data_IF_802960487270
#
_entry.id   IF_802960487270
#
_cell.length_a   1.000
_cell.length_b   1.000
_cell.length_c   1.000
_cell.angle_alpha   90.00
_cell.angle_beta   90.00
_cell.angle_gamma   90.00
#
_symmetry.space_group_name_H-M   'P 1'
#
loop_
_entity.id
_entity.type
_entity.pdbx_description
1 polymer ?
#
# COMPACT_ATOMS: atom_id res chain seq x y z
N UNK A 1 -24.05 -0.94 -10.57
CA UNK A 1 -22.82 -0.87 -10.36
C UNK A 1 -21.65 -1.31 -10.86
N UNK A 2 -20.67 -0.96 -11.47
CA UNK A 2 -19.62 -1.17 -12.31
C UNK A 2 -19.13 -2.79 -11.80
N UNK A 3 -18.42 -3.34 -12.28
CA UNK A 3 -17.89 -5.13 -11.78
C UNK A 3 -17.00 -4.15 -11.18
N UNK A 4 -15.38 -3.89 -11.63
CA UNK A 4 -14.65 -3.10 -10.73
C UNK A 4 -15.30 -2.52 -9.25
N UNK A 5 -16.00 -1.79 -9.76
CA UNK A 5 -16.06 -0.75 -8.35
C UNK A 5 -16.91 -1.95 -7.24
N UNK A 6 -17.46 -2.38 -7.40
CA UNK A 6 -18.46 -3.47 -6.78
C UNK A 6 -17.38 -4.71 -6.04
N UNK A 7 -16.23 -5.40 -7.31
CA UNK A 7 -14.90 -5.80 -6.52
C UNK A 7 -14.72 -4.87 -5.44
N UNK A 8 -14.10 -3.76 -5.91
CA UNK A 8 -13.29 -2.81 -4.70
C UNK A 8 -14.06 -2.47 -3.28
N UNK A 9 -15.46 -2.53 -3.44
CA UNK A 9 -16.37 -2.36 -2.41
C UNK A 9 -16.35 -3.48 -1.61
N UNK A 10 -16.32 -5.08 -2.20
CA UNK A 10 -16.36 -5.79 -1.50
C UNK A 10 -14.72 -6.09 -0.85
N UNK A 11 -13.57 -5.99 -1.51
CA UNK A 11 -12.55 -6.06 -0.44
C UNK A 11 -12.32 -4.70 0.04
N UNK A 12 -13.08 -3.56 -0.07
CA UNK A 12 -12.77 -2.56 1.49
C UNK A 12 -13.91 -2.84 2.90
N UNK A 13 -14.48 -3.45 2.29
CA UNK A 13 -15.54 -4.22 3.45
C UNK A 13 -15.14 -4.84 4.24
N UNK A 14 -14.64 -5.96 3.70
CA UNK A 14 -13.51 -7.12 4.18
C UNK A 14 -12.41 -6.64 4.56
N UNK A 15 -11.59 -5.62 3.98
CA UNK A 15 -10.34 -5.22 5.31
C UNK A 15 -10.79 -3.82 5.69
N UNK A 16 -12.10 -3.45 6.11
CA UNK A 16 -12.01 -2.79 7.09
C UNK A 16 -12.55 -3.76 8.44
N UNK A 17 -13.19 -4.92 7.92
CA UNK A 17 -13.55 -6.37 9.10
C UNK A 17 -12.26 -6.12 10.31
N UNK A 18 -11.20 -6.69 8.78
CA UNK A 18 -9.86 -7.25 9.57
C UNK A 18 -9.15 -6.41 9.86
N UNK A 19 -9.13 -4.87 9.63
CA UNK A 19 -8.45 -3.68 9.90
C UNK A 19 -9.44 -3.75 11.65
N UNK A 20 -10.37 -3.25 11.74
CA UNK A 20 -11.23 -3.02 13.06
C UNK A 20 -11.40 -4.04 14.10
N UNK A 21 -11.12 -5.11 13.30
CA UNK A 21 -11.85 -6.37 14.66
C UNK A 21 -10.38 -6.84 14.93
N UNK A 22 -9.33 -6.91 14.40
CA UNK A 22 -8.18 -7.58 14.66
C UNK A 22 -7.02 -6.60 14.80
N UNK A 23 -6.51 -6.08 13.45
CA UNK A 23 -5.65 -5.35 13.54
C UNK A 23 -5.49 -4.23 14.56
N UNK A 24 -6.60 -3.49 14.51
CA UNK A 24 -6.49 -1.96 15.06
C UNK A 24 -6.30 -2.37 16.96
N UNK A 25 -6.72 -3.30 17.47
CA UNK A 25 -6.72 -3.59 18.97
C UNK A 25 -5.15 -3.65 19.52
N UNK A 26 -4.33 -4.30 18.14
CA UNK A 26 -3.17 -4.91 18.29
C UNK A 26 -2.14 -3.78 18.19
N UNK A 27 -2.40 -3.07 16.91
CA UNK A 27 -1.36 -1.85 16.10
C UNK A 27 -1.88 -0.85 17.49
N UNK A 28 -2.65 -0.42 17.76
CA UNK A 28 -2.64 0.63 19.06
C UNK A 28 -2.99 0.61 20.08
N UNK A 29 -2.04 -0.49 20.55
CA UNK A 29 -1.39 -0.82 21.81
C UNK A 29 0.47 -0.30 21.86
N UNK A 30 0.68 -0.11 20.11
CA UNK A 30 2.06 0.10 20.27
C UNK A 30 2.26 1.41 19.18
N UNK A 31 1.24 2.63 19.15
CA UNK A 31 1.15 4.12 18.44
C UNK A 31 0.11 4.05 18.22
N UNK A 32 0.16 5.59 17.99
CA UNK A 32 -0.87 5.91 16.74
C UNK A 32 -1.14 5.37 15.61
N UNK A 33 -2.02 5.09 15.09
CA UNK A 33 -2.56 3.99 13.55
C UNK A 33 -3.23 5.19 12.81
N UNK A 34 -2.16 4.73 11.32
CA UNK A 34 -2.76 5.34 10.31
C UNK A 34 -2.95 4.12 9.04
N UNK A 35 -4.19 4.16 8.52
CA UNK A 35 -3.88 3.77 7.10
C UNK A 35 -3.75 4.26 5.87
N UNK A 36 -3.50 4.19 5.46
CA UNK A 36 -3.16 4.65 3.74
C UNK A 36 -3.37 4.01 2.32
N UNK A 37 -2.86 4.61 1.80
CA UNK A 37 -2.82 3.24 0.43
C UNK A 37 -4.03 3.13 -0.33
N UNK A 38 -4.14 2.36 -1.13
CA UNK A 38 -4.72 1.49 -1.93
C UNK A 38 -6.32 1.83 -1.38
N UNK A 39 -6.50 1.38 -0.10
CA UNK A 39 -7.22 1.12 1.04
C UNK A 39 -8.23 2.68 1.35
N UNK A 40 -7.26 2.98 1.72
CA UNK A 40 -8.30 5.18 1.98
C UNK A 40 -8.49 5.79 0.73
N UNK A 41 -7.87 5.25 -0.38
CA UNK A 41 -8.74 5.48 -1.83
C UNK A 41 -9.74 5.22 -2.17
N UNK A 42 -10.18 3.53 -1.52
CA UNK A 42 -11.45 3.24 -1.91
C UNK A 42 -10.93 2.46 -3.66
N UNK A 43 -9.71 2.30 -3.73
CA UNK A 43 -8.94 1.91 -5.25
C UNK A 43 -7.96 0.68 -5.06
N UNK A 44 -8.50 -0.16 -3.73
CA UNK A 44 -8.62 -1.73 -3.60
C UNK A 44 -8.43 -2.78 -4.97
N UNK A 45 -7.78 -3.52 -5.65
CA UNK A 45 -7.93 -4.40 -6.70
C UNK A 45 -7.10 -5.73 -6.02
N UNK A 46 -6.90 -6.09 -5.21
CA UNK A 46 -6.04 -6.69 -4.56
C UNK A 46 -6.32 -6.85 -2.87
N UNK A 47 -6.46 -7.90 -2.29
CA UNK A 47 -6.57 -8.14 -0.65
C UNK A 47 -5.18 -7.00 -0.33
N UNK A 48 -5.31 -5.61 0.12
CA UNK A 48 -3.91 -4.91 1.05
C UNK A 48 -4.05 -3.74 1.10
N UNK A 49 -2.92 -4.23 2.72
CA UNK A 49 -3.11 -2.56 3.77
C UNK A 49 -2.15 -1.96 3.92
N UNK A 50 -1.85 -0.74 3.63
CA UNK A 50 -0.62 -0.12 4.14
C UNK A 50 -0.55 0.64 5.64
N UNK A 51 -0.58 0.63 6.75
CA UNK A 51 -0.44 0.88 7.89
C UNK A 51 0.64 1.53 8.53
N UNK A 52 0.63 2.65 8.27
CA UNK A 52 1.61 3.24 9.57
C UNK A 52 1.15 3.12 11.15
N UNK A 53 2.35 2.67 12.40
CA UNK A 53 1.98 2.74 13.52
C UNK A 53 3.03 4.35 14.24
N UNK A 54 2.77 4.97 14.47
CA UNK A 54 3.89 6.29 14.94
C UNK A 54 3.86 6.33 16.58
N UNK A 55 5.21 5.94 16.93
CA UNK A 55 5.51 6.29 18.53
C UNK A 55 6.49 6.64 18.81
N UNK A 56 6.45 7.65 19.99
CA UNK A 56 7.52 8.10 20.44
C UNK A 56 8.76 7.28 21.18
N UNK A 57 8.04 5.92 21.64
CA UNK A 57 9.03 5.22 22.19
C UNK A 57 9.89 3.63 20.79
N UNK A 58 9.83 4.30 19.96
CA UNK A 58 10.25 3.08 19.10
C UNK A 58 11.85 2.56 19.56
N UNK A 59 11.97 1.30 19.83
CA UNK A 59 12.80 -0.07 19.79
C UNK A 59 12.60 -0.70 19.09
N UNK A 60 13.83 -1.84 19.14
CA UNK A 60 13.72 -2.93 18.60
C UNK A 60 12.69 -4.23 19.73
N UNK A 61 12.99 -4.43 20.70
CA UNK A 61 12.26 -4.88 21.90
C UNK A 61 10.44 -4.33 21.46
N UNK A 62 10.28 -2.81 21.76
CA UNK A 62 8.74 -2.79 20.68
C UNK A 62 8.38 -3.13 19.60
N UNK A 63 9.17 -3.17 18.60
CA UNK A 63 9.25 -4.07 16.93
C UNK A 63 9.19 -5.76 17.08
N UNK A 64 9.88 -6.46 18.21
CA UNK A 64 9.58 -7.33 18.74
C UNK A 64 8.60 -7.88 19.23
N UNK A 65 8.15 -7.50 20.07
CA UNK A 65 6.46 -7.32 21.16
C UNK A 65 5.21 -8.14 19.41
N UNK A 66 5.49 -6.34 18.86
CA UNK A 66 4.71 -6.19 17.65
C UNK A 66 4.51 -7.33 16.91
N UNK A 67 5.73 -8.03 16.14
CA UNK A 67 6.25 -9.38 15.51
C UNK A 67 5.52 -10.29 15.83
N UNK A 68 5.47 -10.24 17.40
CA UNK A 68 5.23 -11.61 18.20
C UNK A 68 3.86 -11.29 18.81
N UNK A 69 2.81 -10.42 18.44
CA UNK A 69 1.49 -10.50 18.37
C UNK A 69 0.86 -10.80 16.96
N UNK A 70 1.49 -10.12 16.16
CA UNK A 70 1.14 -10.66 14.35
C UNK A 70 1.35 -12.04 14.22
N UNK A 71 2.79 -12.46 14.58
CA UNK A 71 2.64 -14.18 14.29
C UNK A 71 1.44 -14.76 14.42
N UNK A 72 1.59 -14.68 16.15
CA UNK A 72 0.44 -15.50 16.84
C UNK A 72 -1.26 -15.74 16.95
N UNK A 73 -1.33 -14.56 15.67
CA UNK A 73 -2.31 -14.74 15.22
C UNK A 73 -2.48 -16.01 14.08
N UNK A 74 -3.87 -17.29 14.56
CA UNK A 74 -3.90 -18.65 14.03
C UNK A 74 -3.89 -18.56 12.64
N UNK A 75 -4.38 -16.88 11.98
CA UNK A 75 -4.56 -17.14 10.49
C UNK A 75 -3.89 -16.26 9.69
N UNK A 76 -2.31 -15.79 10.23
CA UNK A 76 -1.05 -15.34 9.60
C UNK A 76 -0.02 -16.65 9.40
N UNK A 77 0.12 -16.71 7.76
CA UNK A 77 0.37 -17.53 6.84
C UNK A 77 1.61 -17.97 6.49
N UNK A 78 2.47 -15.96 6.16
CA UNK A 78 3.48 -16.20 5.93
C UNK A 78 3.50 -14.41 7.00
N UNK A 79 5.03 -14.72 7.09
CA UNK A 79 5.45 -12.81 7.82
C UNK A 79 6.72 -12.60 7.21
N UNK A 80 6.62 -12.00 6.95
CA UNK A 80 8.04 -10.98 6.44
C UNK A 80 8.58 -9.52 7.51
N UNK A 81 9.74 -9.23 8.03
CA UNK A 81 10.33 -8.17 8.64
C UNK A 81 11.67 -7.77 7.95
N UNK A 82 11.43 -6.34 8.21
CA UNK A 82 12.91 -5.59 7.52
C UNK A 82 13.46 -4.64 8.91
N UNK A 83 14.72 -3.94 9.25
CA UNK A 83 14.93 -3.40 10.13
C UNK A 83 15.50 -2.19 9.23
N UNK A 84 14.79 -0.99 8.72
CA UNK A 84 15.45 0.04 7.83
C UNK A 84 15.97 1.20 8.56
N UNK A 85 16.15 1.21 10.17
CA UNK A 85 16.57 2.16 11.04
C UNK A 85 18.10 1.63 10.56
N UNK A 86 18.76 0.80 11.02
CA UNK A 86 19.92 0.12 11.04
C UNK A 86 20.89 -0.54 9.48
N UNK A 87 19.50 -1.07 8.84
CA UNK A 87 19.80 -1.21 7.76
C UNK A 87 19.04 -0.43 6.23
N UNK A 88 18.81 0.59 6.18
CA UNK A 88 18.40 1.15 5.41
C UNK A 88 18.27 0.75 3.69
N UNK A 89 16.96 1.06 3.07
CA UNK A 89 17.25 0.95 1.71
C UNK A 89 18.11 1.31 1.34
N UNK A 90 19.08 0.89 0.15
CA UNK A 90 20.20 1.49 -0.65
C UNK A 90 19.33 2.13 -1.40
N UNK A 91 19.88 3.17 -2.34
CA UNK A 91 19.27 4.02 -2.80
C UNK A 91 18.27 3.49 -4.56
N UNK A 92 17.37 3.57 -4.04
CA UNK A 92 16.14 3.52 -4.76
C UNK A 92 16.61 1.97 -6.13
N UNK A 93 16.45 1.13 -6.62
CA UNK A 93 16.19 0.22 -7.67
C UNK A 93 15.90 0.98 -9.26
N UNK A 94 17.04 1.46 -9.62
CA UNK A 94 16.74 2.81 -11.48
C UNK A 94 15.35 1.86 -11.47
N UNK A 95 13.84 2.43 -11.41
CA UNK A 95 13.31 1.58 -12.30
C UNK A 95 13.63 2.36 -13.52
N UNK A 96 12.77 1.50 -14.73
CA UNK A 96 13.11 2.32 -16.19
C UNK A 96 12.55 3.78 -16.21
N UNK A 97 11.45 4.08 -15.35
CA UNK A 97 10.75 5.12 -15.55
C UNK A 97 10.58 6.15 -14.34
N UNK A 98 12.36 6.12 -13.69
CA UNK A 98 12.47 7.38 -12.76
C UNK A 98 12.16 7.48 -11.70
N UNK A 99 10.75 7.58 -11.08
CA UNK A 99 10.45 7.22 -9.94
C UNK A 99 11.36 6.26 -8.73
N UNK A 100 11.74 7.03 -7.69
CA UNK A 100 12.54 6.20 -7.24
C UNK A 100 11.36 6.45 -5.63
N UNK A 101 10.55 4.79 -5.55
CA UNK A 101 9.74 4.75 -4.41
C UNK A 101 10.86 5.32 -3.05
N UNK A 102 10.33 6.26 -2.47
CA UNK A 102 10.64 6.85 -1.59
C UNK A 102 10.48 5.51 -0.68
N UNK A 103 10.74 4.68 0.13
CA UNK A 103 9.92 3.59 0.93
C UNK A 103 10.22 4.23 2.45
N UNK A 104 9.22 3.83 3.00
CA UNK A 104 9.15 4.64 4.79
C UNK A 104 10.22 4.25 5.18
N UNK A 105 11.15 5.19 6.29
CA UNK A 105 12.25 4.78 7.27
C UNK A 105 11.61 4.57 8.87
N UNK A 106 11.93 3.33 9.29
CA UNK A 106 10.99 2.64 10.41
C UNK A 106 11.62 0.83 10.44
N UNK A 107 10.96 0.46 11.35
CA UNK A 107 11.23 -1.00 11.43
C UNK A 107 9.74 -1.50 10.95
N UNK A 108 9.89 -2.90 9.52
CA UNK A 108 8.46 -2.63 8.70
C UNK A 108 8.20 -4.50 9.12
N UNK A 109 7.10 -4.90 8.95
CA UNK A 109 6.60 -6.02 9.29
C UNK A 109 5.72 -6.21 8.18
N UNK A 110 5.64 -7.26 7.42
CA UNK A 110 4.48 -7.78 6.65
C UNK A 110 4.04 -8.86 6.49
N UNK A 111 2.92 -9.28 8.02
CA UNK A 111 2.32 -10.60 7.40
C UNK A 111 1.16 -10.76 6.51
N UNK A 112 0.87 -11.79 5.90
CA UNK A 112 0.20 -12.57 4.59
C UNK A 112 -1.21 -13.42 5.55
N UNK A 113 -2.28 -12.86 6.13
CA UNK A 113 -3.24 -13.35 7.19
C UNK A 113 -4.19 -13.68 6.04
N UNK A 114 -4.56 -14.64 6.65
CA UNK A 114 -6.14 -15.04 6.05
C UNK A 114 -6.62 -15.06 6.48
N UNK A 115 -7.81 -14.03 5.49
CA UNK A 115 -9.16 -13.62 6.02
C UNK A 115 -9.95 -13.82 5.52
N UNK A 116 -11.39 -14.28 5.55
CA UNK A 116 -12.56 -14.52 4.32
C UNK A 116 -12.00 -15.44 3.78
N UNK A 117 -12.28 -15.37 2.13
CA UNK A 117 -11.81 -16.36 1.37
C UNK A 117 -10.54 -15.34 0.31
N UNK A 118 -9.71 -14.62 1.29
CA UNK A 118 -8.73 -13.69 0.49
C UNK A 118 -7.69 -14.12 1.52
N UNK A 119 -6.22 -13.83 0.62
CA UNK A 119 -4.82 -13.91 1.70
C UNK A 119 -4.75 -12.26 1.45
N UNK A 120 -4.70 -11.87 2.83
CA UNK A 120 -4.04 -10.45 3.10
C UNK A 120 -3.18 -9.78 3.36
N UNK A 121 -2.30 -9.33 2.38
CA UNK A 121 -0.86 -8.49 2.59
C UNK A 121 -0.43 -7.40 3.20
N UNK A 122 -0.41 -7.28 4.66
CA UNK A 122 -0.30 -6.52 5.33
C UNK A 122 0.71 -5.42 5.51
N UNK A 123 1.37 -4.26 5.25
CA UNK A 123 2.38 -3.19 5.00
C UNK A 123 2.57 -2.73 6.19
N UNK A 124 2.98 -2.82 7.49
CA UNK A 124 2.99 -2.53 8.55
C UNK A 124 4.65 -1.63 8.52
N UNK A 125 4.42 -0.41 9.18
CA UNK A 125 5.93 0.50 9.39
C UNK A 125 5.76 1.29 10.85
N UNK A 126 6.22 0.75 11.62
CA UNK A 126 6.41 0.84 13.22
C UNK A 126 7.76 2.34 13.15
N UNK A 127 7.42 3.70 13.16
CA UNK A 127 8.03 5.06 13.07
C UNK A 127 7.72 5.58 14.47
N UNK A 128 9.12 6.68 14.49
CA UNK A 128 9.06 7.67 15.09
C UNK A 128 8.22 8.89 14.34
N UNK A 129 7.86 9.51 15.47
CA UNK A 129 7.38 11.22 14.83
C UNK A 129 7.89 11.93 13.53
N UNK A 130 9.45 11.70 13.84
CA UNK A 130 10.49 12.39 13.03
C UNK A 130 10.90 11.65 11.45
N UNK A 131 10.57 10.28 11.64
CA UNK A 131 10.47 9.52 10.90
C UNK A 131 9.25 9.58 9.92
N UNK A 132 8.11 9.91 10.18
CA UNK A 132 6.76 9.60 9.37
C UNK A 132 6.77 10.85 8.80
N UNK A 133 6.62 10.77 7.34
CA UNK A 133 6.43 11.74 6.07
C UNK A 133 4.48 11.93 6.32
N UNK A 134 4.38 10.78 6.21
CA UNK A 134 2.39 11.14 5.32
C UNK A 134 2.41 10.40 4.24
N UNK A 135 3.21 9.83 3.67
CA UNK A 135 3.49 9.76 1.84
C UNK A 135 2.02 8.49 1.88
N UNK A 136 1.59 7.68 3.05
CA UNK A 136 1.16 6.83 2.69
C UNK A 136 -0.13 7.71 2.21
N UNK A 137 -0.79 8.52 2.64
CA UNK A 137 -1.84 9.39 2.18
C UNK A 137 -1.72 10.83 1.10
N UNK A 138 -0.06 10.33 0.59
CA UNK A 138 0.18 11.13 -0.56
C UNK A 138 -1.39 11.91 -1.67
N UNK A 139 -2.04 10.83 -1.94
CA UNK A 139 -3.21 11.10 -2.72
C UNK A 139 -4.62 11.01 -2.75
N UNK A 140 -4.63 11.17 -1.06
CA UNK A 140 -6.19 11.15 -0.57
C UNK A 140 -6.78 12.34 -0.97
N UNK A 141 -6.78 13.52 -0.76
CA UNK A 141 -6.99 14.89 -1.29
C UNK A 141 -8.20 14.25 -2.86
N UNK A 142 -7.13 13.99 -3.79
CA UNK A 142 -6.56 14.10 -4.95
C UNK A 142 -7.81 12.77 -5.77
N UNK A 143 -8.02 11.55 -4.64
CA UNK A 143 -8.12 10.30 -5.42
C UNK A 143 -9.61 10.05 -4.59
N UNK A 144 -9.62 10.92 -3.24
CA UNK A 144 -10.79 10.86 -2.47
C UNK A 144 -12.36 11.42 -3.53
N UNK A 145 -12.18 12.55 -4.58
CA UNK A 145 -12.88 13.44 -5.63
C UNK A 145 -12.59 12.89 -6.48
N UNK A 146 -12.03 11.76 -7.01
CA UNK A 146 -11.90 11.46 -8.50
C UNK A 146 -13.43 10.85 -8.71
N UNK A 147 -13.84 11.15 -10.38
CA UNK A 147 -15.15 10.59 -10.86
C UNK A 147 -15.03 9.13 -10.67
N UNK A 148 -16.05 8.71 -10.86
CA UNK A 148 -16.60 7.11 -11.15
C UNK A 148 -15.63 6.85 -12.27
N UNK A 149 -15.77 7.66 -13.45
CA UNK A 149 -14.77 7.05 -14.43
C UNK A 149 -13.36 7.24 -14.07
N UNK A 150 -12.67 8.23 -13.78
CA UNK A 150 -10.98 7.82 -13.07
C UNK A 150 -11.10 6.58 -12.21
N UNK A 151 -11.98 6.11 -11.29
CA UNK A 151 -12.21 5.24 -10.44
C UNK A 151 -11.76 3.83 -11.29
N UNK A 152 -12.59 3.86 -12.16
CA UNK A 152 -13.15 2.46 -13.25
C UNK A 152 -11.40 2.28 -14.10
N UNK A 153 -11.21 3.67 -14.32
CA UNK A 153 -9.73 3.73 -15.65
C UNK A 153 -8.51 3.08 -14.32
N UNK A 154 -8.34 3.52 -13.35
CA UNK A 154 -7.58 3.14 -12.57
C UNK A 154 -7.49 1.61 -12.23
N UNK A 155 -8.87 1.02 -12.19
CA UNK A 155 -8.39 -0.05 -11.44
C UNK A 155 -8.53 -1.13 -12.75
N UNK A 156 -9.21 -0.55 -13.81
CA UNK A 156 -9.02 -1.61 -15.12
C UNK A 156 -7.40 -1.68 -15.40
N UNK A 157 -6.73 -0.28 -15.52
CA UNK A 157 -5.21 -0.77 -15.58
C UNK A 157 -4.46 -1.26 -14.57
N UNK A 158 -4.36 -1.17 -13.53
CA UNK A 158 -3.98 -1.71 -12.31
C UNK A 158 -4.40 -2.80 -12.36
N UNK A 159 -5.79 -3.63 -12.40
CA UNK A 159 -6.12 -5.02 -13.37
C UNK A 159 -5.25 -6.01 -14.55
N UNK A 160 -5.01 -4.96 -15.33
CA UNK A 160 -4.45 -4.98 -16.68
C UNK A 160 -2.80 -5.53 -16.17
N UNK A 161 -2.50 -4.79 -16.07
CA UNK A 161 -0.62 -4.48 -15.23
C UNK A 161 -0.40 -5.47 -14.59
N UNK A 162 -1.73 -6.04 -13.49
CA UNK A 162 -1.18 -7.46 -12.53
C UNK A 162 -1.80 -8.37 -13.91
N UNK A 163 -2.25 -8.70 -14.23
CA UNK A 163 -2.43 -10.03 -15.54
C UNK A 163 -0.96 -10.09 -16.53
N UNK A 164 -0.17 -8.75 -16.96
CA UNK A 164 0.70 -9.12 -17.43
C UNK A 164 2.04 -9.03 -16.52
N UNK A 165 1.86 -9.33 -15.39
CA UNK A 165 3.12 -9.32 -14.34
C UNK A 165 4.10 -8.64 -14.43
N UNK A 166 3.45 -7.20 -14.88
CA UNK A 166 3.74 -5.79 -14.72
C UNK A 166 3.73 -4.77 -13.76
N UNK A 167 2.96 -4.84 -12.59
CA UNK A 167 2.48 -4.17 -11.14
C UNK A 167 3.21 -5.00 -9.97
N UNK A 168 3.75 -3.85 -9.54
CA UNK A 168 4.24 -4.02 -8.05
C UNK A 168 5.30 -3.65 -7.87
N UNK A 169 6.28 -3.86 -6.54
CA UNK A 169 7.77 -3.73 -5.85
C UNK A 169 8.75 -4.18 -6.93
N UNK A 170 9.65 -3.70 -7.74
CA UNK A 170 10.80 -4.48 -8.54
C UNK A 170 10.09 -4.75 -10.05
N UNK A 171 8.79 -4.43 -9.99
CA UNK A 171 8.43 -4.48 -11.57
C UNK A 171 8.53 -3.06 -12.26
N UNK A 172 7.31 -3.41 -13.33
CA UNK A 172 7.73 -2.35 -14.71
C UNK A 172 6.83 -0.71 -14.01
N UNK A 173 5.78 -0.93 -13.37
CA UNK A 173 5.04 -0.14 -12.69
C UNK A 173 4.51 -0.19 -11.26
N UNK A 174 3.94 0.77 -10.51
CA UNK A 174 3.61 0.86 -9.43
C UNK A 174 1.96 1.95 -9.51
N UNK A 175 1.90 1.89 -8.14
CA UNK A 175 0.38 2.46 -8.12
C UNK A 175 0.29 4.09 -8.42
N UNK A 176 1.86 4.76 -7.67
CA UNK A 176 1.94 5.47 -8.04
C UNK A 176 1.79 5.91 -9.24
N UNK A 177 2.38 5.78 -10.15
CA UNK A 177 2.64 5.73 -11.85
C UNK A 177 0.96 5.81 -12.27
N UNK A 178 0.48 4.41 -12.32
CA UNK A 178 -1.21 4.46 -12.72
C UNK A 178 -1.59 6.04 -12.00
N UNK A 179 -1.85 6.56 -11.05
CA UNK A 179 -2.44 7.40 -10.64
C UNK A 179 -2.05 8.68 -10.69
N UNK A 180 -0.64 8.86 -10.96
CA UNK A 180 -0.06 10.01 -11.79
C UNK A 180 -0.30 10.10 -13.41
N UNK A 181 -0.54 9.16 -13.77
CA UNK A 181 -0.89 9.36 -15.39
C UNK A 181 -3.16 9.11 -15.41
N UNK A 182 -2.91 9.00 -14.39
CA UNK A 182 -4.60 9.41 -14.60
C UNK A 182 -5.35 10.25 -14.26
N UNK A 183 -4.17 10.44 -13.19
CA UNK A 183 -4.71 12.22 -12.47
C UNK A 183 -4.23 13.44 -13.12
N UNK A 184 -2.66 13.16 -13.74
CA UNK A 184 -2.62 14.18 -14.99
C UNK A 184 -2.43 14.56 -16.20
N UNK A 185 -2.33 12.56 -16.93
CA UNK A 185 -2.35 12.51 -17.73
C UNK A 185 -2.87 12.10 -18.70
N UNK A 186 -4.46 12.01 -18.28
CA UNK A 186 -5.44 11.49 -18.53
C UNK A 186 -5.62 10.14 -19.78
N UNK A 187 -4.61 9.61 -18.68
CA UNK A 187 -3.90 8.08 -19.33
C UNK A 187 -5.26 7.34 -19.39
N UNK A 188 -5.36 6.31 -20.32
CA UNK A 188 -6.79 5.41 -20.46
C UNK A 188 -6.45 3.70 -20.50
N UNK A 189 -5.02 3.51 -21.00
CA UNK A 189 -3.99 2.11 -21.74
C UNK A 189 -3.35 1.94 -20.88
N UNK A 190 -2.48 0.60 -21.02
CA UNK A 190 -1.12 0.94 -20.57
C UNK A 190 -0.13 1.39 -21.14
N UNK A 191 -0.29 1.35 -22.28
CA UNK A 191 0.40 1.96 -23.39
C UNK A 191 0.54 3.68 -23.37
N UNK A 192 -0.73 4.22 -23.16
CA UNK A 192 -0.57 5.92 -22.70
C UNK A 192 0.05 6.11 -21.44
N UNK A 193 0.12 4.80 -20.50
CA UNK A 193 0.93 5.11 -18.96
C UNK A 193 2.70 4.87 -19.42
N UNK A 194 2.74 3.99 -20.14
CA UNK A 194 4.39 4.36 -20.96
C UNK A 194 4.61 5.39 -21.72
N UNK A 195 3.78 6.13 -22.33
CA UNK A 195 4.43 7.59 -23.49
C UNK A 195 4.03 8.16 -21.97
N UNK A 196 3.23 8.84 -21.15
CA UNK A 196 2.93 9.27 -20.12
C UNK A 196 4.03 9.38 -19.42
N UNK A 197 4.77 8.48 -18.82
CA UNK A 197 5.67 8.19 -18.09
C UNK A 197 7.28 8.37 -18.72
N UNK A 198 7.51 7.45 -19.71
CA UNK A 198 8.61 8.39 -20.58
C UNK A 198 8.68 9.54 -21.12
N UNK A 199 7.88 10.46 -21.24
CA UNK A 199 7.63 11.94 -21.77
C UNK A 199 7.93 12.96 -20.36
N UNK A 200 7.86 12.37 -19.36
CA UNK A 200 7.83 13.33 -17.98
C UNK A 200 9.07 12.70 -17.31
N UNK A 201 10.54 11.73 -17.78
CA UNK A 201 11.19 11.41 -17.81
C UNK A 201 12.75 12.27 -18.18
N UNK A 202 12.48 12.66 -19.43
CA UNK A 202 12.97 13.39 -20.51
C UNK A 202 13.14 14.61 -19.60
#
# INVERSE_FOLDING_TARGET
MHPLLQKQEELHNEGTSLLEKILLPILEQYGKVSVGGSYSYKLLNYPDLDIDVVSENVSKDLFANLCGELIRLDFTSKFKSGDRVNYPHAPSIKRPFGYSVKRPFGYWVSPDINFGNSVWKIDIWLQKPEWYTGDTNRYAEKLLDASEEKRITILSLKEELIEKNLYGVGKEFVSEDVYEGVLRGDVKTVDDLRDFLTANHN
#
